data_IF_003905793513
#
_entry.id   IF_003905793513
#
_cell.length_a   1.000
_cell.length_b   1.000
_cell.length_c   1.000
_cell.angle_alpha   90.00
_cell.angle_beta   90.00
_cell.angle_gamma   90.00
#
_symmetry.space_group_name_H-M   'P 1'
#
loop_
_entity.id
_entity.type
_entity.pdbx_description
1 polymer ?
#
# COMPACT_ATOMS: atom_id res chain seq x y z
N UNK A 1 12.47 -22.25 -7.64
CA UNK A 1 11.72 -21.38 -6.98
C UNK A 1 12.81 -20.14 -7.08
N UNK A 2 12.31 -19.19 -7.66
CA UNK A 2 13.37 -17.83 -7.47
C UNK A 2 12.65 -16.52 -6.62
N UNK A 3 13.00 -16.18 -5.23
CA UNK A 3 12.57 -15.31 -4.67
C UNK A 3 13.38 -13.90 -5.03
N UNK A 4 14.61 -14.17 -5.82
CA UNK A 4 15.37 -12.78 -6.24
C UNK A 4 14.74 -12.43 -7.52
N UNK A 5 14.67 -11.05 -7.27
CA UNK A 5 14.07 -10.17 -8.78
C UNK A 5 15.09 -10.31 -9.40
N UNK A 6 16.44 -9.54 -9.10
CA UNK A 6 17.71 -9.22 -9.37
C UNK A 6 18.81 -10.73 -9.39
N UNK A 7 19.13 -11.33 -10.75
CA UNK A 7 20.62 -12.39 -10.29
C UNK A 7 21.80 -11.25 -10.19
N UNK A 8 22.17 -11.32 -9.17
CA UNK A 8 23.99 -11.10 -9.32
C UNK A 8 24.58 -12.26 -9.53
N UNK A 9 25.21 -12.33 -10.69
CA UNK A 9 26.04 -13.33 -10.80
C UNK A 9 27.45 -13.19 -10.65
N UNK A 10 28.16 -12.94 -9.15
CA UNK A 10 29.44 -13.19 -8.78
C UNK A 10 30.03 -14.07 -9.27
N UNK A 11 31.40 -14.11 -10.68
CA UNK A 11 32.11 -15.00 -10.79
C UNK A 11 33.06 -15.12 -9.91
N UNK A 12 33.12 -15.92 -8.68
CA UNK A 12 34.01 -16.04 -7.67
C UNK A 12 35.49 -17.12 -8.21
N UNK A 13 36.51 -16.00 -8.67
CA UNK A 13 37.69 -17.26 -9.24
C UNK A 13 37.83 -17.71 -7.33
N UNK A 14 37.94 -18.93 -6.92
CA UNK A 14 38.60 -19.51 -5.58
C UNK A 14 39.99 -19.01 -5.41
N UNK A 15 40.13 -17.66 -5.44
CA UNK A 15 41.59 -17.40 -4.65
C UNK A 15 41.86 -16.16 -4.19
N UNK A 16 42.17 -16.33 -2.80
CA UNK A 16 41.98 -15.27 -1.58
C UNK A 16 41.84 -13.76 -1.84
N UNK A 17 41.51 -13.26 -0.92
CA UNK A 17 41.55 -11.65 -0.60
C UNK A 17 42.36 -10.75 -1.39
N UNK A 18 42.98 -10.86 -2.73
CA UNK A 18 44.22 -9.95 -3.39
C UNK A 18 42.74 -8.96 -4.18
N UNK A 19 42.83 -7.95 -3.66
CA UNK A 19 42.63 -6.86 -4.63
C UNK A 19 43.78 -6.67 -5.54
N UNK A 20 43.67 -7.54 -6.86
CA UNK A 20 44.62 -7.53 -7.72
C UNK A 20 44.29 -6.93 -9.03
N UNK A 21 44.37 -5.60 -9.79
CA UNK A 21 44.73 -5.47 -10.89
C UNK A 21 43.75 -3.90 -10.60
N UNK A 22 43.92 -2.80 -11.17
CA UNK A 22 43.47 -1.84 -11.50
C UNK A 22 41.84 -1.90 -13.13
N UNK A 23 42.44 -2.95 -13.35
CA UNK A 23 41.81 -2.86 -14.10
C UNK A 23 40.91 -4.90 -14.07
N UNK A 24 40.82 -5.50 -13.01
CA UNK A 24 39.46 -6.22 -13.31
C UNK A 24 38.31 -5.64 -12.50
N UNK A 25 37.31 -5.31 -14.12
CA UNK A 25 35.87 -5.34 -13.95
C UNK A 25 35.55 -6.34 -13.92
N UNK A 26 35.27 -6.65 -12.61
CA UNK A 26 33.92 -7.78 -12.30
C UNK A 26 32.37 -6.90 -13.00
N UNK A 27 32.41 -7.36 -14.72
CA UNK A 27 31.25 -6.60 -14.61
C UNK A 27 29.88 -7.24 -13.67
N UNK A 28 29.26 -6.88 -12.95
CA UNK A 28 28.00 -7.12 -11.82
C UNK A 28 26.87 -7.07 -13.04
N UNK A 29 26.40 -8.00 -13.66
CA UNK A 29 25.15 -8.60 -14.11
C UNK A 29 24.35 -8.63 -14.14
N UNK A 30 23.14 -7.52 -13.75
CA UNK A 30 22.46 -7.20 -13.35
C UNK A 30 21.35 -7.58 -13.86
N UNK A 31 20.65 -8.55 -13.88
CA UNK A 31 19.44 -8.71 -15.13
C UNK A 31 18.15 -8.67 -14.11
N UNK A 32 17.18 -7.18 -14.10
CA UNK A 32 16.24 -7.08 -13.80
C UNK A 32 15.32 -8.22 -14.91
N UNK A 33 14.65 -8.72 -13.80
CA UNK A 33 13.86 -10.36 -14.25
C UNK A 33 12.37 -9.34 -14.52
N UNK A 34 11.87 -8.75 -14.20
CA UNK A 34 10.54 -8.00 -13.85
C UNK A 34 9.85 -7.70 -15.33
N UNK A 35 8.54 -8.21 -15.22
CA UNK A 35 7.85 -7.51 -16.80
C UNK A 35 7.67 -6.16 -16.67
N UNK A 36 8.03 -5.83 -18.01
CA UNK A 36 7.10 -4.69 -18.40
C UNK A 36 5.18 -4.77 -18.78
N UNK A 37 4.60 -3.39 -18.92
CA UNK A 37 3.50 -3.56 -18.93
C UNK A 37 3.12 -4.16 -20.28
N UNK A 38 4.33 -4.55 -21.62
CA UNK A 38 3.67 -4.98 -22.51
C UNK A 38 3.78 -6.37 -22.82
N UNK A 39 4.85 -7.05 -21.78
CA UNK A 39 5.19 -8.85 -21.33
C UNK A 39 3.84 -8.81 -20.92
N UNK A 40 2.91 -8.19 -19.56
CA UNK A 40 2.11 -8.91 -19.23
C UNK A 40 0.63 -8.77 -19.90
N UNK A 41 0.62 -7.69 -21.34
CA UNK A 41 -0.40 -7.42 -22.12
C UNK A 41 -0.42 -8.69 -23.13
N UNK A 42 1.42 -9.29 -23.32
CA UNK A 42 1.42 -10.29 -24.53
C UNK A 42 0.97 -11.46 -23.42
N UNK A 43 0.86 -12.01 -22.59
CA UNK A 43 0.65 -13.12 -21.91
C UNK A 43 -1.15 -13.42 -21.78
N UNK A 44 -1.97 -12.18 -21.32
CA UNK A 44 -2.96 -11.92 -21.30
C UNK A 44 -3.61 -11.91 -22.47
N UNK A 45 -3.51 -11.14 -23.20
CA UNK A 45 -3.81 -11.84 -24.36
C UNK A 45 -3.49 -12.81 -24.93
N UNK A 46 -2.77 -13.45 -25.15
CA UNK A 46 -2.82 -14.79 -25.76
C UNK A 46 -3.41 -15.77 -24.53
N UNK A 47 -4.25 -15.28 -23.27
CA UNK A 47 -4.92 -15.78 -22.36
C UNK A 47 -6.22 -15.75 -22.88
N UNK A 48 -6.82 -14.49 -22.97
CA UNK A 48 -7.64 -14.18 -23.89
C UNK A 48 -7.86 -14.55 -24.96
N UNK A 49 -7.27 -15.11 -25.81
CA UNK A 49 -7.62 -15.65 -27.26
C UNK A 49 -7.77 -17.24 -26.95
N UNK A 50 -7.42 -18.15 -25.44
CA UNK A 50 -7.94 -19.31 -25.26
C UNK A 50 -9.20 -19.25 -24.62
N UNK A 51 -9.21 -18.19 -23.03
CA UNK A 51 -10.22 -18.34 -22.78
C UNK A 51 -11.79 -17.68 -22.68
N UNK A 52 -11.19 -16.25 -23.65
CA UNK A 52 -12.93 -15.35 -24.29
C UNK A 52 -13.34 -14.80 -23.17
N UNK A 53 -12.40 -14.40 -22.15
CA UNK A 53 -13.07 -13.93 -20.50
C UNK A 53 -14.16 -12.22 -20.81
N UNK A 54 -13.68 -11.87 -22.19
CA UNK A 54 -13.95 -10.55 -22.49
C UNK A 54 -13.56 -8.98 -21.23
N UNK A 55 -12.41 -9.55 -20.77
CA UNK A 55 -11.71 -8.26 -19.39
C UNK A 55 -11.04 -7.22 -20.46
N UNK A 56 -11.68 -5.88 -20.07
CA UNK A 56 -10.20 -5.13 -20.38
C UNK A 56 -9.08 -5.19 -20.39
N UNK A 57 -8.33 -5.67 -21.26
CA UNK A 57 -7.10 -6.15 -21.06
C UNK A 57 -6.18 -4.80 -21.01
N UNK A 58 -6.03 -3.77 -21.33
CA UNK A 58 -5.67 -2.45 -21.11
C UNK A 58 -5.87 -2.02 -19.36
N UNK A 59 -6.75 -2.22 -19.11
CA UNK A 59 -7.05 -1.85 -17.46
C UNK A 59 -6.51 -2.82 -16.41
N UNK A 60 -6.84 -4.30 -16.90
CA UNK A 60 -6.13 -5.73 -16.07
C UNK A 60 -4.92 -5.54 -15.99
N UNK A 61 -4.55 -5.04 -17.18
CA UNK A 61 -2.18 -4.88 -17.44
C UNK A 61 -2.32 -3.31 -16.40
N UNK A 62 -2.88 -2.86 -16.52
CA UNK A 62 -2.84 -1.34 -15.24
C UNK A 62 -2.41 -1.73 -14.31
N UNK A 63 -3.73 -2.65 -13.57
CA UNK A 63 -3.90 -3.11 -12.22
C UNK A 63 -2.92 -3.80 -11.92
N UNK A 64 -2.61 -4.78 -12.41
CA UNK A 64 -1.38 -5.85 -12.24
C UNK A 64 -0.02 -4.98 -12.45
N UNK A 65 0.15 -4.51 -12.83
CA UNK A 65 1.46 -3.58 -13.26
C UNK A 65 1.92 -2.76 -11.78
N UNK A 66 0.60 -1.72 -11.84
CA UNK A 66 0.62 -0.72 -10.86
C UNK A 66 1.11 -1.10 -9.35
N UNK A 67 0.17 -2.67 -9.28
CA UNK A 67 0.13 -3.03 -7.88
C UNK A 67 1.76 -4.13 -8.09
N UNK A 68 2.12 -4.72 -8.62
CA UNK A 68 3.44 -5.64 -8.52
C UNK A 68 4.55 -4.88 -9.35
N UNK A 69 4.57 -3.78 -9.84
CA UNK A 69 5.53 -3.19 -10.46
C UNK A 69 6.42 -4.27 -11.66
N UNK A 70 5.53 -5.33 -11.58
CA UNK A 70 6.32 -6.13 -12.82
C UNK A 70 6.86 -7.21 -12.05
N UNK A 71 7.19 -7.20 -10.77
CA UNK A 71 7.28 -8.37 -10.16
C UNK A 71 6.65 -9.86 -10.63
N UNK A 72 8.03 -11.06 -11.10
CA UNK A 72 6.94 -11.94 -11.97
C UNK A 72 6.33 -12.93 -10.61
N UNK A 73 6.83 -13.54 -9.88
CA UNK A 73 5.81 -14.13 -8.80
C UNK A 73 4.54 -13.34 -8.57
N UNK A 74 4.72 -12.21 -8.67
CA UNK A 74 3.25 -11.40 -8.18
C UNK A 74 2.58 -11.23 -9.16
N UNK A 75 2.60 -11.01 -10.39
CA UNK A 75 1.80 -10.86 -11.45
C UNK A 75 1.79 -12.47 -11.62
N UNK A 76 2.35 -13.27 -11.39
CA UNK A 76 1.35 -14.78 -12.09
C UNK A 76 0.85 -15.47 -11.06
N UNK A 77 1.05 -15.41 -9.54
CA UNK A 77 0.37 -15.33 -8.54
C UNK A 77 -1.24 -14.59 -8.63
N UNK A 78 -1.18 -13.43 -8.75
CA UNK A 78 -2.65 -12.48 -9.01
C UNK A 78 -3.06 -13.46 -10.36
N UNK A 79 -2.26 -13.54 -11.36
CA UNK A 79 -3.37 -14.20 -12.88
C UNK A 79 -3.88 -16.08 -11.65
N UNK A 80 -2.58 -16.49 -11.17
CA UNK A 80 -3.33 -17.86 -11.18
C UNK A 80 -4.14 -17.61 -9.79
N UNK A 81 -4.43 -16.41 -9.42
CA UNK A 81 -5.83 -16.53 -8.06
C UNK A 81 -6.80 -15.76 -9.08
N UNK A 82 -7.35 -15.32 -9.70
CA UNK A 82 -8.22 -14.86 -10.93
C UNK A 82 -8.52 -15.54 -11.35
N UNK A 83 -7.92 -16.81 -12.01
CA UNK A 83 -8.86 -17.87 -12.98
C UNK A 83 -8.96 -18.94 -12.02
N UNK A 84 -7.98 -19.31 -11.12
CA UNK A 84 -8.54 -20.59 -10.42
C UNK A 84 -9.24 -20.28 -8.94
N UNK A 85 -9.15 -19.27 -8.62
CA UNK A 85 -10.11 -18.83 -6.79
C UNK A 85 -10.85 -17.97 -7.05
N UNK A 86 -10.88 -16.92 -8.10
CA UNK A 86 -11.64 -15.78 -8.14
C UNK A 86 -12.92 -16.09 -8.99
N UNK A 87 -12.69 -17.09 -10.15
CA UNK A 87 -13.67 -17.98 -11.10
C UNK A 87 -14.45 -18.92 -10.43
N UNK A 88 -15.50 -18.87 -10.67
CA UNK A 88 -16.82 -19.85 -9.58
C UNK A 88 -16.61 -19.67 -8.08
N UNK A 89 -16.34 -18.43 -7.85
CA UNK A 89 -17.14 -18.31 -6.58
C UNK A 89 -18.34 -18.10 -6.16
N UNK A 90 -18.79 -17.59 -5.37
CA UNK A 90 -20.38 -16.89 -5.47
C UNK A 90 -20.70 -15.24 -5.68
N UNK A 91 -19.29 -14.66 -5.62
CA UNK A 91 -19.48 -13.36 -6.08
C UNK A 91 -19.19 -13.19 -7.20
N UNK A 92 -18.58 -14.05 -8.21
CA UNK A 92 -17.72 -14.41 -9.65
C UNK A 92 -18.26 -15.52 -10.02
N UNK A 93 -19.39 -15.54 -10.87
CA UNK A 93 -19.79 -17.24 -10.93
C UNK A 93 -19.31 -17.92 -11.96
N UNK A 94 -18.90 -16.30 -13.05
CA UNK A 94 -17.89 -16.95 -14.54
C UNK A 94 -16.23 -16.10 -14.78
N UNK A 95 -16.22 -16.40 -16.12
CA UNK A 95 -14.64 -16.08 -15.92
C UNK A 95 -14.76 -14.17 -16.58
N UNK A 96 -15.41 -14.45 -17.14
CA UNK A 96 -16.31 -12.71 -17.25
C UNK A 96 -16.64 -11.52 -16.59
N UNK A 97 -17.08 -12.49 -15.25
CA UNK A 97 -17.34 -11.33 -13.98
C UNK A 97 -15.76 -11.52 -13.07
N UNK A 98 -15.02 -12.50 -13.14
CA UNK A 98 -13.44 -12.54 -12.65
C UNK A 98 -12.93 -11.56 -12.86
N UNK A 99 -12.51 -11.50 -14.55
CA UNK A 99 -11.63 -10.79 -15.05
C UNK A 99 -12.19 -9.34 -15.09
N UNK A 100 -12.55 -8.51 -14.08
CA UNK A 100 -13.29 -7.34 -14.08
C UNK A 100 -12.10 -6.74 -13.23
N UNK A 101 -12.07 -5.53 -12.84
CA UNK A 101 -11.79 -5.02 -11.47
C UNK A 101 -12.09 -4.96 -10.62
N UNK A 102 -13.11 -5.48 -10.32
CA UNK A 102 -13.89 -6.20 -8.87
C UNK A 102 -12.93 -7.38 -8.36
N UNK A 103 -12.85 -8.18 -9.40
CA UNK A 103 -12.20 -9.70 -9.61
C UNK A 103 -10.93 -9.43 -9.09
N UNK A 104 -10.43 -8.54 -9.49
CA UNK A 104 -8.80 -8.59 -9.44
C UNK A 104 -9.19 -7.65 -8.26
N UNK A 105 -9.87 -6.83 -7.72
CA UNK A 105 -9.33 -6.08 -5.98
C UNK A 105 -9.20 -7.42 -4.78
N UNK A 106 -10.31 -8.40 -5.43
CA UNK A 106 -10.58 -9.68 -4.78
C UNK A 106 -9.31 -10.60 -4.61
N UNK A 107 -8.70 -10.99 -5.83
CA UNK A 107 -7.67 -11.35 -5.67
C UNK A 107 -6.34 -10.43 -5.29
N UNK A 108 -6.33 -9.48 -5.07
CA UNK A 108 -5.15 -9.10 -4.25
C UNK A 108 -5.22 -8.79 -3.27
N UNK A 109 -6.65 -8.85 -2.78
CA UNK A 109 -6.85 -9.15 -1.00
C UNK A 109 -6.69 -10.64 -0.74
N UNK A 110 -6.84 -11.42 -1.60
CA UNK A 110 -6.54 -12.69 -1.10
C UNK A 110 -4.72 -13.39 -1.09
N UNK A 111 -4.11 -12.46 -2.01
CA UNK A 111 -2.36 -12.63 -1.95
C UNK A 111 -2.33 -11.74 -1.06
N UNK A 112 -2.58 -10.63 -0.27
CA UNK A 112 -1.87 -10.10 0.71
C UNK A 112 -2.08 -10.88 2.38
N UNK A 113 -3.30 -11.46 2.02
CA UNK A 113 -3.42 -12.59 2.86
C UNK A 113 -3.55 -13.65 3.39
N UNK A 114 -2.75 -13.88 1.73
CA UNK A 114 -2.65 -15.49 1.77
C UNK A 114 -0.76 -15.85 2.42
N UNK A 115 -0.54 -17.13 3.09
CA UNK A 115 0.58 -17.63 2.94
C UNK A 115 1.52 -18.09 2.31
N UNK A 116 2.26 -17.30 1.69
CA UNK A 116 3.49 -17.85 0.39
C UNK A 116 4.44 -18.04 0.70
N UNK A 117 5.41 -18.23 -0.15
CA UNK A 117 6.92 -18.63 0.00
C UNK A 117 7.71 -17.20 0.15
N UNK A 118 7.08 -16.28 -0.44
CA UNK A 118 7.49 -14.69 -0.66
C UNK A 118 7.54 -14.11 0.15
N UNK A 119 5.89 -14.41 0.53
CA UNK A 119 5.95 -13.28 2.07
C UNK A 119 6.95 -13.86 3.17
N UNK A 120 6.61 -15.48 3.47
CA UNK A 120 7.32 -16.58 4.22
C UNK A 120 8.86 -15.72 4.34
N UNK A 121 9.77 -15.65 3.00
CA UNK A 121 11.14 -15.28 2.87
C UNK A 121 11.15 -13.61 3.28
N UNK A 122 10.41 -12.87 3.02
CA UNK A 122 10.48 -11.00 3.19
C UNK A 122 10.55 -11.58 5.02
N UNK A 123 9.24 -12.16 5.41
CA UNK A 123 9.54 -11.67 7.20
C UNK A 123 10.66 -12.87 7.41
N UNK A 124 11.14 -13.63 7.16
CA UNK A 124 12.62 -14.28 7.01
C UNK A 124 13.52 -13.20 7.47
N UNK A 125 13.31 -12.43 6.30
CA UNK A 125 14.86 -11.41 6.18
C UNK A 125 14.67 -10.28 7.20
N UNK A 126 13.24 -10.18 7.67
CA UNK A 126 12.92 -8.58 8.50
C UNK A 126 13.85 -9.10 9.77
N UNK A 127 12.99 -10.28 10.35
CA UNK A 127 13.91 -11.54 11.56
C UNK A 127 15.27 -11.23 11.62
N UNK A 128 16.03 -11.58 10.62
CA UNK A 128 17.46 -12.09 10.37
C UNK A 128 18.01 -10.73 10.22
N UNK A 129 17.49 -9.52 10.21
CA UNK A 129 18.36 -8.20 9.54
C UNK A 129 17.01 -7.07 10.35
N UNK A 130 17.27 -7.14 11.95
CA UNK A 130 16.72 -5.45 12.78
C UNK A 130 16.85 -4.44 11.94
N UNK A 131 18.23 -4.10 11.62
CA UNK A 131 18.44 -3.14 10.88
C UNK A 131 17.93 -2.90 9.39
N UNK A 132 17.35 -3.84 8.95
CA UNK A 132 16.37 -3.56 7.69
C UNK A 132 14.73 -3.24 7.86
N UNK A 133 14.38 -4.30 9.18
CA UNK A 133 13.04 -4.00 9.82
C UNK A 133 12.88 -2.53 9.98
N UNK A 134 13.55 -1.98 10.90
CA UNK A 134 13.89 -0.41 11.15
C UNK A 134 13.67 0.33 10.33
N UNK A 135 14.77 0.24 8.92
CA UNK A 135 14.76 0.81 8.09
C UNK A 135 13.28 1.10 7.21
N UNK A 136 12.82 -0.24 7.21
CA UNK A 136 11.34 -0.32 6.48
C UNK A 136 10.29 0.58 7.42
N UNK A 137 10.60 0.32 8.62
CA UNK A 137 9.11 1.12 9.37
C UNK A 137 9.88 2.17 9.25
N UNK A 138 11.05 2.98 9.27
CA UNK A 138 11.14 4.34 9.39
C UNK A 138 10.61 5.18 7.87
N UNK A 139 10.76 4.37 6.26
CA UNK A 139 10.30 4.94 5.69
C UNK A 139 8.69 4.69 5.55
N UNK A 140 7.64 4.06 5.98
CA UNK A 140 6.78 3.21 5.68
C UNK A 140 5.90 4.26 7.21
N UNK A 141 6.05 4.66 8.24
CA UNK A 141 5.25 4.85 9.17
C UNK A 141 6.13 6.41 9.52
N UNK A 142 7.41 6.63 9.13
CA UNK A 142 7.95 8.19 10.01
C UNK A 142 8.32 8.93 8.30
N UNK A 143 7.78 8.13 7.45
CA UNK A 143 8.19 8.99 5.91
C UNK A 143 9.84 9.76 6.20
N UNK A 144 10.94 8.61 6.36
CA UNK A 144 12.06 9.03 5.99
C UNK A 144 12.50 8.54 5.19
N UNK A 145 13.54 9.60 4.69
CA UNK A 145 13.88 9.28 3.25
C UNK A 145 15.52 8.86 3.96
N UNK A 146 15.63 7.91 3.22
CA UNK A 146 16.69 6.58 3.55
C UNK A 146 17.34 6.66 2.45
N UNK A 147 18.69 7.51 2.43
CA UNK A 147 19.61 7.44 1.09
C UNK A 147 20.07 5.68 0.66
N UNK A 148 20.02 5.65 -1.26
CA UNK A 148 20.01 4.37 -1.51
C UNK A 148 21.57 4.41 -1.45
N UNK A 149 22.56 3.74 -0.59
CA UNK A 149 24.12 3.45 -0.72
C UNK A 149 24.04 2.07 -0.52
N UNK A 150 25.50 2.02 -2.10
CA UNK A 150 25.84 0.83 -2.31
C UNK A 150 26.62 0.40 -1.40
N UNK A 151 26.57 -0.81 -0.85
CA UNK A 151 27.58 -0.97 0.36
C UNK A 151 26.91 -1.24 1.71
N UNK A 152 25.82 -0.97 1.61
CA UNK A 152 24.52 -1.37 2.76
C UNK A 152 24.17 -2.56 2.97
N UNK A 153 24.53 -3.34 3.87
CA UNK A 153 24.12 -4.86 3.44
C UNK A 153 22.78 -4.94 3.70
N UNK A 154 21.86 -4.53 4.31
CA UNK A 154 20.20 -4.40 4.55
C UNK A 154 19.79 -3.93 3.05
N UNK A 155 20.41 -2.60 2.48
CA UNK A 155 19.56 -2.63 1.56
C UNK A 155 20.22 -2.91 0.19
N UNK A 156 21.11 -3.59 0.17
CA UNK A 156 21.67 -4.71 -0.75
C UNK A 156 21.11 -6.12 -1.06
N UNK A 157 20.64 -6.60 0.19
CA UNK A 157 19.85 -7.85 0.78
C UNK A 157 18.19 -7.47 0.26
N UNK A 158 17.94 -6.37 0.36
CA UNK A 158 16.46 -6.26 -0.02
C UNK A 158 16.28 -5.64 -1.21
N UNK A 159 17.34 -4.51 -1.93
CA UNK A 159 17.00 -4.81 -3.41
C UNK A 159 17.28 -5.91 -3.84
N UNK A 160 18.57 -7.24 -3.61
CA UNK A 160 18.90 -8.30 -4.39
C UNK A 160 17.33 -9.42 -4.41
N UNK A 161 16.61 -9.05 -3.46
CA UNK A 161 15.17 -9.59 -3.34
C UNK A 161 13.71 -8.92 -3.62
N UNK A 162 14.47 -7.90 -4.44
CA UNK A 162 13.49 -7.09 -5.21
C UNK A 162 12.04 -6.21 -3.94
N UNK A 163 12.69 -6.28 -2.66
CA UNK A 163 11.45 -5.84 -1.62
C UNK A 163 11.69 -3.91 -2.03
N UNK A 164 12.85 -3.66 -1.91
CA UNK A 164 13.39 -2.65 -2.27
C UNK A 164 13.61 -1.75 -3.61
N UNK A 165 13.63 -0.85 -3.91
CA UNK A 165 14.31 -0.01 -5.60
C UNK A 165 15.19 0.89 -5.07
N UNK A 166 15.47 1.33 -5.72
CA UNK A 166 16.25 3.29 -5.91
C UNK A 166 15.30 3.78 -7.10
N UNK A 167 15.07 4.88 -6.21
CA UNK A 167 14.56 5.71 -7.00
C UNK A 167 14.94 7.30 -6.55
N UNK A 168 15.36 7.92 -6.90
CA UNK A 168 16.65 9.22 -7.20
C UNK A 168 17.50 9.48 -6.09
N UNK A 169 18.47 8.16 -6.12
CA UNK A 169 19.21 7.81 -4.17
C UNK A 169 18.42 7.64 -3.73
N UNK A 170 17.40 7.55 -3.01
CA UNK A 170 16.53 7.04 -2.27
C UNK A 170 16.01 5.77 -2.10
N UNK A 171 15.99 5.35 -1.27
CA UNK A 171 15.64 3.59 -0.89
C UNK A 171 13.67 3.99 -0.88
N UNK A 172 12.94 2.91 -1.84
CA UNK A 172 11.63 3.33 -1.20
C UNK A 172 11.24 1.31 -1.37
N UNK A 173 9.85 1.28 -0.88
CA UNK A 173 9.46 -0.23 -1.07
C UNK A 173 9.27 -0.46 -2.77
N UNK A 174 9.20 -1.66 -3.06
CA UNK A 174 9.22 -2.06 -4.62
C UNK A 174 8.30 -2.01 -5.05
N UNK A 175 7.10 -2.27 -4.49
CA UNK A 175 5.67 -2.50 -5.16
C UNK A 175 4.84 -2.39 -3.96
N UNK A 176 3.47 -1.91 -4.56
CA UNK A 176 2.53 -1.79 -3.30
C UNK A 176 2.18 -2.87 -2.32
N UNK A 177 2.03 -4.75 -3.31
CA UNK A 177 1.92 -5.60 -2.40
C UNK A 177 2.60 -5.59 -1.26
N UNK A 178 3.79 -5.48 -1.53
CA UNK A 178 5.15 -5.00 -0.57
C UNK A 178 4.78 -4.60 0.61
N UNK A 179 4.51 -3.35 0.02
CA UNK A 179 4.38 -2.31 0.93
C UNK A 179 2.78 -2.41 1.90
N UNK A 180 1.86 -2.80 1.34
CA UNK A 180 0.82 -3.44 1.79
C UNK A 180 1.12 -4.50 3.07
N UNK A 181 1.74 -5.49 2.86
CA UNK A 181 2.19 -6.64 3.77
C UNK A 181 2.95 -6.19 4.81
N UNK A 182 4.01 -5.18 4.51
CA UNK A 182 5.08 -4.33 5.05
C UNK A 182 3.90 -4.05 6.30
N UNK A 183 2.88 -3.13 5.87
CA UNK A 183 1.76 -2.29 6.38
C UNK A 183 1.24 -3.29 7.36
N UNK A 184 0.89 -4.18 7.14
CA UNK A 184 0.21 -5.17 7.80
C UNK A 184 0.57 -5.73 9.16
N UNK A 185 2.12 -6.65 8.58
CA UNK A 185 2.75 -7.33 9.72
C UNK A 185 3.29 -6.41 10.52
N UNK A 186 3.71 -4.74 10.52
CA UNK A 186 4.12 -3.73 11.22
C UNK A 186 3.14 -2.95 12.42
N UNK A 187 1.79 -3.21 11.63
CA UNK A 187 0.74 -2.84 12.41
C UNK A 187 0.18 -4.11 13.28
N UNK A 188 0.43 -5.10 12.77
CA UNK A 188 -0.24 -6.26 14.04
C UNK A 188 0.74 -6.44 15.15
N UNK A 189 2.20 -5.82 15.14
CA UNK A 189 3.13 -6.19 16.15
C UNK A 189 2.71 -4.71 17.00
N UNK A 190 1.81 -3.77 16.50
CA UNK A 190 1.85 -2.45 17.71
C UNK A 190 0.69 -2.77 18.08
N UNK A 191 -0.69 -3.52 17.54
CA UNK A 191 -2.26 -3.89 18.08
C UNK A 191 -1.98 -4.17 19.63
N UNK A 192 -1.16 -4.67 20.16
CA UNK A 192 -1.05 -5.04 21.63
C UNK A 192 -0.81 -4.23 22.32
N UNK A 193 -0.31 -2.93 22.14
CA UNK A 193 0.22 -1.40 22.85
C UNK A 193 -0.20 -0.41 22.63
N UNK A 194 -1.17 -0.80 21.61
CA UNK A 194 -2.15 0.62 20.98
C UNK A 194 -2.95 1.02 21.48
N UNK A 195 -3.36 2.21 22.34
CA UNK A 195 -4.13 3.07 23.01
C UNK A 195 -5.57 3.30 21.90
N UNK A 196 -5.13 3.38 20.57
CA UNK A 196 -5.79 3.81 19.53
C UNK A 196 -6.80 2.68 18.95
N UNK A 197 -5.78 1.44 19.11
CA UNK A 197 -6.45 0.43 18.52
C UNK A 197 -7.64 -0.15 19.83
N UNK A 198 -6.69 -0.10 20.66
CA UNK A 198 -7.87 -0.68 22.21
C UNK A 198 -9.31 0.27 21.89
N UNK A 199 -9.12 1.35 21.60
CA UNK A 199 -10.54 2.41 21.85
C UNK A 199 -11.03 2.36 20.61
N UNK A 200 -10.99 1.69 19.37
CA UNK A 200 -11.53 0.95 17.95
C UNK A 200 -11.96 -0.10 18.74
N UNK A 201 -11.39 -0.94 19.42
CA UNK A 201 -11.82 -2.48 19.67
C UNK A 201 -13.60 -2.21 20.26
N UNK A 202 -13.07 -1.92 21.23
CA UNK A 202 -14.42 -1.00 22.36
C UNK A 202 -15.90 -0.46 21.76
N UNK A 203 -15.95 -0.05 20.33
CA UNK A 203 -16.60 0.80 20.02
C UNK A 203 -17.12 0.36 18.68
N UNK A 204 -16.03 -1.10 17.84
CA UNK A 204 -16.19 -1.59 16.44
C UNK A 204 -17.62 -1.57 16.05
N UNK A 205 -18.31 -2.16 17.05
CA UNK A 205 -20.12 -2.39 16.52
C UNK A 205 -20.60 -1.07 15.95
N UNK A 206 -20.39 -0.46 16.41
CA UNK A 206 -21.45 0.90 16.21
C UNK A 206 -20.72 1.91 15.04
N UNK A 207 -19.94 1.30 14.42
CA UNK A 207 -19.91 1.71 12.83
C UNK A 207 -20.21 0.62 11.69
N UNK A 208 -21.12 -0.07 12.09
CA UNK A 208 -21.69 -0.80 11.05
C UNK A 208 -22.80 -0.50 11.11
N UNK A 209 -23.57 0.17 9.97
CA UNK A 209 -25.23 -0.14 10.32
C UNK A 209 -25.66 -0.35 9.15
N UNK A 210 -26.68 -1.65 9.64
CA UNK A 210 -27.59 -1.98 7.92
C UNK A 210 -26.64 -3.12 6.88
N UNK A 211 -25.24 -3.47 7.79
CA UNK A 211 -24.32 -4.29 6.66
C UNK A 211 -22.91 -3.22 6.11
N UNK A 212 -23.50 -1.98 6.40
CA UNK A 212 -22.75 -0.71 5.73
C UNK A 212 -21.90 -0.26 6.58
N UNK A 213 -21.00 0.35 6.13
CA UNK A 213 -19.47 1.02 7.22
C UNK A 213 -19.89 2.97 6.99
N UNK A 214 -20.28 3.45 7.90
CA UNK A 214 -20.34 4.42 8.32
C UNK A 214 -19.44 5.26 8.40
N UNK A 215 -18.26 5.53 7.63
CA UNK A 215 -17.04 5.92 7.22
C UNK A 215 -17.06 7.56 8.28
N UNK A 216 -17.88 8.33 8.32
CA UNK A 216 -18.46 9.54 8.96
C UNK A 216 -18.21 9.51 10.24
N UNK A 217 -19.12 8.54 11.41
CA UNK A 217 -18.56 7.86 12.17
C UNK A 217 -16.90 7.54 12.58
N UNK A 218 -16.38 6.72 11.85
CA UNK A 218 -15.20 6.41 11.98
C UNK A 218 -14.29 7.75 12.44
N UNK A 219 -14.51 8.53 10.99
CA UNK A 219 -13.83 9.75 11.53
C UNK A 219 -13.97 10.37 12.86
N UNK A 220 -15.37 11.20 13.08
CA UNK A 220 -15.90 11.64 14.14
C UNK A 220 -15.12 10.69 15.36
N UNK A 221 -15.14 9.76 15.32
CA UNK A 221 -14.91 8.92 16.46
C UNK A 221 -12.91 8.46 16.68
N UNK A 222 -12.70 8.48 15.49
CA UNK A 222 -11.02 8.60 15.55
C UNK A 222 -10.30 10.08 15.80
N UNK A 223 -11.50 11.07 15.43
CA UNK A 223 -10.85 13.00 15.93
C UNK A 223 -11.03 12.82 17.56
N UNK A 224 -12.07 12.44 18.16
CA UNK A 224 -11.83 12.04 19.36
C UNK A 224 -11.13 11.53 20.21
N UNK A 225 -10.85 10.57 19.48
CA UNK A 225 -9.42 9.31 20.05
C UNK A 225 -8.11 9.99 19.93
N UNK A 226 -7.91 10.20 19.05
CA UNK A 226 -6.88 11.07 18.79
C UNK A 226 -6.63 12.61 19.43
N UNK A 227 -7.21 13.22 20.16
CA UNK A 227 -7.90 14.69 20.59
C UNK A 227 -6.94 14.32 22.04
N UNK A 228 -7.60 13.28 22.68
CA UNK A 228 -7.75 12.31 23.98
C UNK A 228 -6.03 12.32 24.44
N UNK A 229 -6.02 11.29 23.61
CA UNK A 229 -4.54 10.34 23.68
C UNK A 229 -3.50 11.32 23.10
N UNK A 230 -3.14 12.33 22.13
CA UNK A 230 -1.95 13.13 21.41
C UNK A 230 -2.20 14.47 21.97
N UNK A 231 -2.73 14.88 22.75
CA UNK A 231 -3.00 16.37 22.94
C UNK A 231 -1.59 17.09 22.64
N UNK A 232 -0.51 16.95 23.02
CA UNK A 232 1.09 17.41 23.14
C UNK A 232 1.47 16.75 22.09
N UNK A 233 1.47 16.54 20.84
CA UNK A 233 2.11 16.09 19.93
C UNK A 233 2.87 17.01 18.93
N UNK A 234 4.20 17.24 18.84
CA UNK A 234 5.35 18.16 18.49
C UNK A 234 4.96 18.58 16.94
N UNK A 235 5.56 19.70 16.33
CA UNK A 235 6.30 19.86 15.17
C UNK A 235 7.23 18.98 14.14
N UNK A 236 7.32 17.63 14.56
CA UNK A 236 8.03 16.53 14.20
C UNK A 236 6.46 15.59 13.24
N UNK A 237 5.60 16.11 13.51
CA UNK A 237 4.16 15.15 13.46
C UNK A 237 4.22 14.84 12.02
N UNK A 238 4.25 13.80 11.03
CA UNK A 238 3.94 13.96 9.83
C UNK A 238 3.33 13.03 9.23
N UNK A 239 2.81 12.99 8.19
CA UNK A 239 1.32 12.53 7.59
C UNK A 239 1.28 10.84 7.83
N UNK A 240 2.83 10.03 7.32
CA UNK A 240 2.93 8.58 7.46
C UNK A 240 2.74 8.49 8.74
N UNK A 241 2.91 9.23 10.12
CA UNK A 241 2.48 8.82 11.46
C UNK A 241 1.04 9.12 11.55
N UNK A 242 0.37 9.80 11.15
CA UNK A 242 -1.24 9.93 11.10
C UNK A 242 -1.55 8.63 10.42
N UNK A 243 -1.35 8.77 9.46
CA UNK A 243 -1.55 7.21 8.59
C UNK A 243 -1.60 6.14 9.34
N UNK A 244 -0.56 5.97 10.47
CA UNK A 244 -0.35 4.79 11.09
C UNK A 244 -1.68 4.46 12.39
N UNK A 245 -1.78 5.72 12.48
CA UNK A 245 -2.31 5.43 13.67
C UNK A 245 -3.91 5.56 13.51
N UNK A 246 -4.37 5.88 12.27
CA UNK A 246 -5.89 6.13 11.33
C UNK A 246 -5.62 4.54 11.01
N UNK A 247 -4.70 3.82 10.54
CA UNK A 247 -5.01 2.62 10.04
C UNK A 247 -4.92 1.39 11.56
N UNK A 248 -4.76 1.65 12.54
CA UNK A 248 -4.69 1.10 13.44
C UNK A 248 -5.86 1.17 14.18
N UNK A 249 -6.66 2.15 13.75
CA UNK A 249 -7.82 2.52 14.49
C UNK A 249 -8.89 1.77 13.30
N UNK A 250 -8.73 1.58 12.50
CA UNK A 250 -9.77 1.27 11.10
C UNK A 250 -9.73 -0.55 11.52
N UNK A 251 -8.55 -1.21 11.96
CA UNK A 251 -8.30 -2.58 11.62
C UNK A 251 -9.35 -3.54 12.75
N UNK A 252 -9.76 -2.93 13.54
CA UNK A 252 -10.78 -4.11 14.67
C UNK A 252 -11.88 -3.52 14.39
N UNK A 253 -12.39 -2.94 13.07
CA UNK A 253 -13.90 -2.36 12.91
C UNK A 253 -13.88 -3.56 11.27
N UNK A 254 -12.92 -3.22 10.56
CA UNK A 254 -12.96 -3.66 9.06
C UNK A 254 -12.54 -5.29 9.37
N UNK A 255 -11.88 -5.89 9.89
CA UNK A 255 -10.83 -6.68 10.56
C UNK A 255 -12.28 -7.94 10.23
N UNK A 256 -11.48 -8.78 9.21
CA UNK A 256 -12.92 -10.03 8.82
C UNK A 256 -13.61 -10.08 7.95
N UNK A 257 -13.77 -8.71 7.29
CA UNK A 257 -14.67 -7.99 6.37
C UNK A 257 -14.26 -7.39 5.61
N UNK A 258 -13.84 -6.01 5.34
CA UNK A 258 -12.66 -5.35 4.92
C UNK A 258 -11.57 -5.44 4.45
N UNK A 259 -10.99 -4.47 3.78
CA UNK A 259 -9.80 -4.39 3.63
C UNK A 259 -9.07 -2.67 3.51
N UNK A 260 -8.14 -2.62 4.18
CA UNK A 260 -7.66 -1.58 4.20
C UNK A 260 -6.11 -1.33 3.48
N UNK A 261 -5.91 -0.57 2.54
CA UNK A 261 -4.40 -0.42 2.03
C UNK A 261 -3.72 0.97 1.41
N UNK A 262 -2.72 1.37 1.57
CA UNK A 262 -2.50 2.71 1.42
C UNK A 262 -2.17 2.63 -0.55
N UNK A 263 -2.68 3.22 -1.24
CA UNK A 263 -1.81 3.88 -2.51
C UNK A 263 -0.89 3.78 -2.87
N UNK A 264 -0.52 2.96 -3.66
CA UNK A 264 0.24 3.41 -4.52
C UNK A 264 0.54 4.77 -5.44
N UNK A 265 1.82 5.60 -5.30
CA UNK A 265 1.75 6.68 -6.27
C UNK A 265 0.94 6.93 -7.28
N UNK A 266 0.34 7.70 -7.95
CA UNK A 266 -0.56 8.31 -9.14
C UNK A 266 1.08 8.45 -9.49
N UNK A 267 1.07 8.39 -11.29
CA UNK A 267 1.46 9.12 -12.07
C UNK A 267 2.14 10.45 -11.81
N UNK A 268 1.53 11.20 -10.88
CA UNK A 268 2.29 12.32 -10.81
C UNK A 268 3.63 12.46 -9.28
N UNK A 269 3.88 11.56 -8.81
CA UNK A 269 4.24 10.95 -7.52
C UNK A 269 3.75 11.75 -6.23
N UNK A 270 2.88 11.50 -6.07
CA UNK A 270 2.16 12.47 -4.83
C UNK A 270 1.64 10.71 -4.54
N UNK A 271 2.07 10.51 -3.02
CA UNK A 271 1.75 9.49 -2.16
C UNK A 271 -0.05 9.80 -1.87
N UNK A 272 -0.84 8.89 -1.57
CA UNK A 272 -2.19 9.06 -1.11
C UNK A 272 -2.40 8.20 -0.58
N UNK A 273 -3.01 8.18 0.32
CA UNK A 273 -3.81 8.15 0.88
C UNK A 273 -4.25 6.50 1.39
N UNK A 274 -5.08 6.24 2.10
CA UNK A 274 -5.95 5.47 2.48
C UNK A 274 -7.13 4.90 1.91
N UNK A 275 -6.68 3.48 1.17
CA UNK A 275 -8.33 3.30 0.41
C UNK A 275 -8.76 2.07 1.07
N UNK A 276 -9.77 2.16 1.62
CA UNK A 276 -10.83 0.68 2.58
C UNK A 276 -11.83 0.68 1.28
N UNK A 277 -11.41 -0.71 1.04
CA UNK A 277 -13.05 -1.71 0.69
C UNK A 277 -13.86 -2.38 1.81
N UNK A 278 -15.29 -2.19 1.95
CA UNK A 278 -15.79 -2.93 2.94
C UNK A 278 -17.21 -3.32 1.74
N UNK A 279 -17.34 -4.55 1.77
CA UNK A 279 -18.39 -5.61 1.64
C UNK A 279 -19.05 -4.81 0.23
N UNK A 280 -17.51 -4.41 -0.71
CA UNK A 280 -17.97 -3.75 -2.24
C UNK A 280 -18.46 -2.34 -2.26
N UNK A 281 -18.25 -2.23 -1.14
CA UNK A 281 -18.50 0.12 -0.83
C UNK A 281 -16.35 0.52 -0.91
N UNK A 282 -16.40 1.11 -1.25
CA UNK A 282 -14.86 1.90 -1.61
C UNK A 282 -14.73 3.08 -0.46
N UNK A 283 -14.64 3.42 0.18
CA UNK A 283 -14.00 4.70 1.01
C UNK A 283 -12.28 5.41 0.58
N UNK A 284 -12.12 6.20 0.08
CA UNK A 284 -11.40 6.99 -0.40
C UNK A 284 -10.69 7.91 0.63
N UNK A 285 -9.60 7.92 1.39
CA UNK A 285 -9.27 8.93 2.68
C UNK A 285 -8.12 9.50 2.46
N UNK A 286 -8.14 10.94 1.90
CA UNK A 286 -6.80 11.49 2.35
C UNK A 286 -6.32 11.93 3.54
N UNK A 287 -5.03 12.29 3.92
CA UNK A 287 -4.78 12.97 4.83
C UNK A 287 -3.50 13.84 4.17
N UNK A 288 -3.88 14.89 5.36
CA UNK A 288 -2.80 16.08 5.51
C UNK A 288 -2.62 16.47 6.85
N UNK A 289 -1.30 17.20 6.61
CA UNK A 289 -1.12 18.10 7.61
C UNK A 289 -1.21 19.76 7.39
N UNK A 290 -2.05 20.06 8.47
CA UNK A 290 -3.06 21.98 7.93
C UNK A 290 -0.98 22.52 7.72
N UNK A 291 -1.04 23.08 7.08
CA UNK A 291 0.36 24.20 6.31
C UNK A 291 -0.37 25.17 5.81
N UNK A 292 -1.86 25.70 6.36
CA UNK A 292 -1.93 26.79 5.78
C UNK A 292 -3.24 26.66 4.28
N UNK A 293 -4.43 28.11 4.49
CA UNK A 293 -5.41 28.03 3.62
C UNK A 293 -5.08 27.52 1.85
N UNK A 294 -4.28 27.63 1.77
CA UNK A 294 -3.64 27.16 0.07
C UNK A 294 -3.58 26.07 -0.35
N UNK A 295 -2.88 25.35 0.78
CA UNK A 295 -2.27 23.84 0.96
C UNK A 295 -3.56 23.01 1.32
N UNK A 296 -4.44 23.37 2.08
CA UNK A 296 -5.60 22.97 2.42
C UNK A 296 -6.60 22.70 1.10
N UNK A 297 -6.71 23.99 0.29
CA UNK A 297 -7.59 23.78 -1.11
C UNK A 297 -6.98 23.14 -1.96
N UNK A 298 -5.53 23.24 -2.04
CA UNK A 298 -4.60 21.67 -2.92
C UNK A 298 -5.36 20.39 -2.13
N UNK A 299 -5.49 20.09 -1.31
CA UNK A 299 -6.02 18.97 -0.05
C UNK A 299 -7.31 18.02 -0.90
N UNK A 300 -8.42 19.28 -0.69
CA UNK A 300 -9.14 19.16 -1.07
C UNK A 300 -9.86 19.10 -2.96
N UNK A 301 -8.87 19.67 -3.62
CA UNK A 301 -8.74 19.49 -5.22
C UNK A 301 -8.39 17.79 -5.30
N UNK A 302 -7.46 17.80 -4.74
CA UNK A 302 -6.71 16.25 -4.57
C UNK A 302 -7.35 15.23 -4.45
N UNK A 303 -8.24 15.21 -3.14
CA UNK A 303 -9.80 14.29 -2.79
C UNK A 303 -10.55 14.14 -3.80
N UNK A 304 -11.12 15.23 -5.16
CA UNK A 304 -12.13 15.75 -5.86
C UNK A 304 -11.34 14.58 -6.97
N UNK A 305 -10.67 15.24 -7.71
CA UNK A 305 -9.46 14.20 -8.52
C UNK A 305 -9.62 12.52 -8.58
N UNK A 306 -9.07 12.15 -7.37
CA UNK A 306 -9.68 10.62 -6.59
C UNK A 306 -10.49 10.04 -7.20
N UNK A 307 -12.02 11.04 -7.05
CA UNK A 307 -13.28 10.81 -6.75
C UNK A 307 -13.53 10.75 -8.54
N UNK A 308 -13.36 11.27 -8.98
CA UNK A 308 -13.08 11.04 -10.59
C UNK A 308 -12.93 10.21 -11.00
N UNK A 309 -11.62 9.64 -10.19
CA UNK A 309 -10.76 8.46 -11.04
C UNK A 309 -11.34 7.35 -10.51
N UNK A 310 -11.90 7.08 -8.98
CA UNK A 310 -13.33 5.49 -8.69
C UNK A 310 -14.76 5.64 -8.76
N UNK A 311 -15.16 7.34 -9.53
CA UNK A 311 -16.38 7.34 -9.84
C UNK A 311 -17.02 7.46 -8.40
N UNK A 312 -16.38 8.03 -7.81
CA UNK A 312 -16.90 8.19 -6.10
C UNK A 312 -17.86 9.85 -5.92
N UNK A 313 -18.93 9.37 -5.38
CA UNK A 313 -20.04 10.80 -5.66
C UNK A 313 -19.57 11.17 -3.64
N UNK A 314 -18.75 10.96 -2.58
CA UNK A 314 -18.43 11.13 -1.31
C UNK A 314 -16.84 10.83 -1.37
N UNK A 315 -16.08 11.60 -0.36
CA UNK A 315 -14.85 10.79 -0.50
C UNK A 315 -14.56 11.87 1.31
N UNK A 316 -13.25 11.73 1.88
CA UNK A 316 -13.18 11.75 3.14
C UNK A 316 -11.46 12.39 2.82
N UNK A 317 -11.32 13.17 4.03
CA UNK A 317 -10.19 13.77 4.30
C UNK A 317 -9.65 14.03 5.62
N UNK A 318 -8.42 14.08 6.16
CA UNK A 318 -8.41 13.79 7.98
C UNK A 318 -7.28 14.67 7.60
N UNK A 319 -7.44 15.27 8.54
CA UNK A 319 -6.30 16.86 8.51
C UNK A 319 -6.07 16.82 9.85
N UNK A 320 -4.38 16.51 10.24
CA UNK A 320 -4.06 17.11 11.75
C UNK A 320 -3.44 18.55 11.79
N UNK A 321 -3.85 19.18 12.16
CA UNK A 321 -3.66 20.31 12.58
C UNK A 321 -2.56 20.59 14.15
N UNK A 322 -1.76 20.78 13.83
CA UNK A 322 -1.05 21.91 15.01
C UNK A 322 -1.60 23.50 15.33
N UNK A 323 -2.11 24.40 14.86
CA UNK A 323 -2.75 25.33 15.18
C UNK A 323 -3.45 25.05 16.75
N UNK A 324 -3.17 26.12 17.53
CA UNK A 324 -3.49 26.63 18.61
C UNK A 324 -5.15 27.27 18.23
N UNK A 325 -5.70 27.88 17.14
CA UNK A 325 -7.07 27.90 16.72
C UNK A 325 -7.50 27.10 15.55
N UNK A 326 -7.61 25.72 15.90
CA UNK A 326 -7.94 24.78 15.03
C UNK A 326 -9.50 24.68 15.70
N UNK A 327 -10.74 24.23 14.17
CA UNK A 327 -12.04 23.76 14.57
C UNK A 327 -11.81 22.07 14.69
N UNK A 328 -11.85 21.34 15.89
CA UNK A 328 -11.43 19.55 15.56
C UNK A 328 -12.59 19.63 15.52
N UNK A 329 -13.39 18.55 14.59
CA UNK A 329 -13.91 18.21 14.63
C UNK A 329 -14.37 17.24 12.85
N UNK A 330 -15.81 16.95 12.96
CA UNK A 330 -15.87 16.55 11.33
C UNK A 330 -17.18 17.65 10.56
N UNK A 331 -17.19 17.63 9.42
CA UNK A 331 -17.93 18.68 8.46
C UNK A 331 -18.34 18.16 7.30
N UNK A 332 -19.38 18.28 6.61
CA UNK A 332 -19.67 17.81 5.02
C UNK A 332 -18.98 19.11 4.12
N UNK A 333 -18.33 19.26 3.14
CA UNK A 333 -18.24 20.37 2.34
C UNK A 333 -18.61 19.84 0.92
N UNK A 334 -19.66 20.86 0.40
CA UNK A 334 -19.69 20.64 -1.01
C UNK A 334 -18.96 20.74 -1.71
N UNK A 335 -18.08 20.11 -2.99
CA UNK A 335 -17.51 20.26 -3.97
C UNK A 335 -18.22 19.73 -5.26
N UNK A 336 -18.76 20.95 -6.01
CA UNK A 336 -19.16 20.44 -7.05
C UNK A 336 -20.80 19.73 -6.72
N UNK A 337 -20.55 18.56 -7.65
CA UNK A 337 -21.79 17.55 -7.24
C UNK A 337 -21.15 16.64 -6.43
N UNK A 338 -20.16 16.59 -6.06
CA UNK A 338 -19.57 15.72 -4.56
C UNK A 338 -20.07 16.14 -3.33
N UNK A 339 -19.47 15.31 -2.16
CA UNK A 339 -19.48 15.50 -0.94
C UNK A 339 -18.05 15.38 -0.28
N UNK A 340 -17.54 16.36 0.05
CA UNK A 340 -16.18 15.76 1.30
C UNK A 340 -16.42 15.77 2.48
N UNK A 341 -16.13 14.59 3.06
CA UNK A 341 -16.25 14.63 4.55
C UNK A 341 -15.42 15.15 5.21
N UNK A 342 -14.82 16.34 5.95
CA UNK A 342 -13.48 16.96 6.53
C UNK A 342 -13.63 16.72 7.97
N UNK A 343 -12.51 15.68 8.01
CA UNK A 343 -12.59 15.61 9.91
C UNK A 343 -10.82 16.31 10.08
N UNK A 344 -10.88 17.35 11.39
CA UNK A 344 -9.86 17.85 11.52
C UNK A 344 -9.68 17.80 13.13
N UNK A 345 -8.35 17.17 13.45
CA UNK A 345 -7.61 16.36 14.63
C UNK A 345 -6.68 18.05 15.19
#
# INVERSE_FOLDING_TARGET
VYDVKNIKIRIRSDAEHKVNSTWNIATDFLVDMSFHKKDIKGMLDQYEGDHHTGMDLDLIVGLIYDSTSGYPFLVSKLCQLLDERIVGSDQFPDESDAWTESGYLEAEKMLTHEKNTLFESLTGKLIDSPELKQMLQAILFNGRPISYVTGNQSIEIAAMFGFVKNVDGTVMVANRIFENVLYNLFLSEEEVDSAVYASAVTEKYQFIKDGHLDMKLVLERFVKCFADLYKDEDEKFKEEIGRKYFMLFLRPIINGTGHSYVEARTRDMKRTDIIVDYKGEQFVIELKIWRGPKYHADGEKQTAEYLDYYELKKGYMLTFSFNENKEIGVKEIQYGDRVLVEAVV
#
